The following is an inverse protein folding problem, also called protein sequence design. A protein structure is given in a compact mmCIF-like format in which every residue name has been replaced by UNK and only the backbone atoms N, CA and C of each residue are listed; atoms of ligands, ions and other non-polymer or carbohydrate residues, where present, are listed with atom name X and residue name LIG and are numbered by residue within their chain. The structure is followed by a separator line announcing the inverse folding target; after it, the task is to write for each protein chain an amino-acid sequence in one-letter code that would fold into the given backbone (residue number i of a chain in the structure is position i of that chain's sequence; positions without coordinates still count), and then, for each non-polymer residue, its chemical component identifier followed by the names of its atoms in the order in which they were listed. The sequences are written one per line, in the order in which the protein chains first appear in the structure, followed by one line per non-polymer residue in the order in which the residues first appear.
data_IF_217446244335
#
_entry.id   IF_217446244335
#
_cell.length_a   1.000
_cell.length_b   1.000
_cell.length_c   1.000
_cell.angle_alpha   90.00
_cell.angle_beta   90.00
_cell.angle_gamma   90.00
#
_symmetry.space_group_name_H-M   'P 1'
#
loop_
_entity.id
_entity.type
_entity.pdbx_description
1 polymer ?
#
# COMPACT_ATOMS: atom_id res chain seq x y z
N UNK A 1 2.32 -2.98 -5.16
CA UNK A 1 2.98 -4.28 -5.95
C UNK A 1 4.49 -4.84 -5.49
N UNK A 2 5.33 -3.60 -5.80
CA UNK A 2 6.75 -3.93 -5.23
C UNK A 2 7.54 -4.51 -3.88
N UNK A 3 6.62 -4.52 -2.89
CA UNK A 3 7.37 -4.81 -2.06
C UNK A 3 6.65 -6.17 -1.37
N UNK A 4 5.57 -6.23 -2.00
CA UNK A 4 4.66 -7.64 -1.76
C UNK A 4 5.20 -8.93 -3.05
N UNK A 5 5.34 -8.68 -4.07
CA UNK A 5 5.51 -9.42 -5.07
C UNK A 5 7.37 -10.12 -4.76
N UNK A 6 8.18 -9.68 -4.72
CA UNK A 6 9.55 -9.98 -4.68
C UNK A 6 9.84 -11.25 -4.17
N UNK A 7 9.00 -11.25 -2.12
CA UNK A 7 9.29 -12.34 -1.43
C UNK A 7 7.79 -13.34 -2.00
N UNK A 8 7.08 -12.95 -2.36
CA UNK A 8 6.28 -14.23 -3.24
C UNK A 8 6.86 -14.82 -4.11
N UNK A 9 7.35 -14.38 -5.31
CA UNK A 9 8.23 -15.04 -6.65
C UNK A 9 9.16 -15.84 -5.96
N UNK A 10 10.02 -15.06 -4.81
CA UNK A 10 11.10 -15.79 -4.13
C UNK A 10 10.75 -17.31 -3.57
N UNK A 11 9.50 -17.64 -2.78
CA UNK A 11 9.22 -18.26 -2.35
C UNK A 11 8.82 -19.46 -3.67
N UNK A 12 8.04 -18.75 -4.56
CA UNK A 12 7.59 -19.54 -5.23
C UNK A 12 8.33 -20.03 -6.74
N UNK A 13 9.40 -19.36 -6.62
CA UNK A 13 10.78 -20.09 -8.06
C UNK A 13 11.83 -21.24 -6.42
N UNK A 14 11.51 -21.20 -5.05
CA UNK A 14 12.40 -21.95 -4.67
C UNK A 14 11.87 -23.40 -4.84
N UNK A 15 10.37 -23.36 -4.88
CA UNK A 15 9.40 -24.32 -4.98
C UNK A 15 9.39 -25.07 -6.85
N UNK A 16 9.39 -23.92 -7.75
CA UNK A 16 9.58 -24.20 -8.90
C UNK A 16 10.47 -23.50 -9.96
N UNK A 17 12.30 -23.63 -9.86
CA UNK A 17 13.17 -22.93 -9.80
C UNK A 17 12.91 -23.05 -11.31
N UNK A 18 12.23 -24.23 -12.26
CA UNK A 18 12.54 -23.93 -13.92
C UNK A 18 11.80 -22.83 -14.16
N UNK A 19 10.62 -22.54 -13.58
CA UNK A 19 8.99 -21.59 -14.03
C UNK A 19 10.04 -20.64 -14.20
N UNK A 20 9.87 -19.58 -15.76
CA UNK A 20 10.32 -18.64 -15.62
C UNK A 20 9.24 -16.87 -14.66
N UNK A 21 9.57 -16.40 -14.10
CA UNK A 21 8.28 -15.57 -13.66
C UNK A 21 8.97 -14.14 -14.09
N UNK A 22 8.35 -13.11 -14.73
CA UNK A 22 8.46 -12.21 -15.27
C UNK A 22 7.50 -10.59 -14.39
N UNK A 23 7.76 -9.78 -13.92
CA UNK A 23 7.63 -9.33 -13.48
C UNK A 23 7.17 -7.83 -14.15
N UNK A 24 6.41 -7.23 -14.30
CA UNK A 24 5.59 -5.68 -15.67
C UNK A 24 5.24 -5.03 -14.31
N UNK A 25 6.05 -3.59 -14.16
CA UNK A 25 5.47 -2.32 -14.11
C UNK A 25 4.57 -1.63 -14.57
N UNK A 26 3.36 -1.15 -14.64
CA UNK A 26 2.58 -0.43 -15.06
C UNK A 26 0.99 0.44 -14.26
N UNK A 27 0.79 1.27 -14.92
CA UNK A 27 -0.89 1.54 -14.33
C UNK A 27 -1.85 0.97 -14.69
N UNK A 28 -2.96 1.33 -13.63
CA UNK A 28 -4.22 0.31 -13.88
C UNK A 28 -4.91 0.11 -15.56
N UNK A 29 -4.56 0.98 -15.85
CA UNK A 29 -5.07 0.54 -17.44
C UNK A 29 -4.66 -0.10 -18.09
N UNK A 30 -3.39 0.09 -18.15
CA UNK A 30 -2.05 -0.65 -19.18
C UNK A 30 -2.18 -2.24 -18.79
N UNK A 31 -2.20 -2.18 -17.35
CA UNK A 31 -2.40 -3.66 -16.83
C UNK A 31 -3.01 -4.43 -17.29
N UNK A 32 -4.81 -3.83 -17.01
CA UNK A 32 -5.77 -4.29 -17.32
C UNK A 32 -5.95 -4.43 -18.85
N UNK A 33 -5.45 -3.76 -19.90
CA UNK A 33 -5.22 -3.93 -21.07
C UNK A 33 -4.10 -5.15 -21.34
N UNK A 34 -3.01 -5.13 -20.84
CA UNK A 34 -2.24 -6.14 -21.13
C UNK A 34 -2.47 -8.05 -20.61
N UNK A 35 -3.46 -8.01 -19.39
CA UNK A 35 -4.44 -8.80 -18.73
C UNK A 35 -5.15 -9.49 -19.69
N UNK A 36 -5.86 -8.27 -20.37
CA UNK A 36 -7.27 -8.78 -21.07
C UNK A 36 -6.69 -9.23 -22.63
N UNK A 37 -5.43 -9.35 -23.23
CA UNK A 37 -4.56 -9.49 -24.56
C UNK A 37 -3.92 -10.72 -23.84
N UNK A 38 -4.02 -11.44 -22.99
CA UNK A 38 -3.36 -12.50 -22.23
C UNK A 38 -1.48 -12.25 -22.20
N UNK A 39 -1.17 -11.32 -22.20
CA UNK A 39 0.26 -10.51 -22.05
C UNK A 39 0.83 -10.79 -20.55
N UNK A 40 -0.38 -10.96 -19.63
CA UNK A 40 -0.29 -11.22 -18.19
C UNK A 40 -1.04 -12.27 -17.54
N UNK A 41 -0.32 -13.24 -17.13
CA UNK A 41 -1.04 -14.43 -16.19
C UNK A 41 -1.91 -13.80 -15.37
N UNK A 42 -1.33 -12.98 -14.31
CA UNK A 42 -1.77 -12.30 -13.05
C UNK A 42 -1.87 -10.97 -13.44
N UNK A 43 -2.58 -9.54 -12.55
CA UNK A 43 -2.10 -8.27 -11.99
C UNK A 43 -2.50 -8.48 -10.80
N UNK A 44 -1.40 -7.60 -9.51
CA UNK A 44 -1.98 -7.52 -8.59
C UNK A 44 -2.22 -5.82 -8.50
N UNK A 45 -3.35 -5.45 -7.62
CA UNK A 45 -4.07 -4.29 -8.06
C UNK A 45 -5.01 -4.34 -6.53
N UNK A 46 -5.45 -3.29 -6.32
CA UNK A 46 -6.63 -2.48 -5.50
C UNK A 46 -7.47 -2.27 -6.10
N UNK A 47 -7.74 -1.90 -7.57
CA UNK A 47 -8.74 -1.28 -8.52
C UNK A 47 -9.76 -2.30 -8.46
N UNK A 48 -10.76 -2.21 -8.63
CA UNK A 48 -11.95 -3.29 -8.78
C UNK A 48 -12.70 -3.22 -10.52
N UNK A 49 -11.22 -3.96 -10.66
CA UNK A 49 -12.05 -4.91 -12.25
C UNK A 49 -13.46 -5.14 -12.09
N UNK A 50 -13.65 -5.66 -13.21
CA UNK A 50 -14.82 -5.80 -13.98
C UNK A 50 -15.36 -7.24 -13.86
N UNK A 51 -15.88 -8.01 -12.87
CA UNK A 51 -16.34 -9.27 -12.51
C UNK A 51 -16.34 -9.95 -13.64
N UNK A 52 -17.38 -9.47 -14.43
CA UNK A 52 -17.70 -10.16 -15.62
C UNK A 52 -16.61 -11.01 -16.43
N UNK A 53 -15.39 -9.96 -16.47
CA UNK A 53 -14.14 -10.31 -17.16
C UNK A 53 -12.98 -10.55 -16.07
N UNK A 54 -12.86 -10.91 -14.92
CA UNK A 54 -11.90 -11.21 -14.30
C UNK A 54 -12.30 -11.76 -13.05
N UNK A 55 -11.81 -12.78 -12.50
CA UNK A 55 -11.51 -13.47 -11.42
C UNK A 55 -10.80 -12.56 -10.33
N UNK A 56 -10.80 -12.79 -9.10
CA UNK A 56 -9.94 -12.01 -8.07
C UNK A 56 -9.76 -13.02 -7.18
N UNK A 57 -8.81 -13.14 -6.67
CA UNK A 57 -8.10 -13.98 -5.17
C UNK A 57 -7.54 -12.79 -4.43
N UNK A 58 -8.08 -12.29 -2.96
CA UNK A 58 -8.02 -11.70 -1.78
C UNK A 58 -6.15 -12.17 -1.66
N UNK A 59 -5.59 -10.86 -1.70
CA UNK A 59 -3.79 -11.29 -1.11
C UNK A 59 -3.32 -11.08 -0.18
N UNK A 60 -4.07 -9.22 0.46
CA UNK A 60 -4.30 -8.78 2.03
C UNK A 60 -5.26 -7.74 2.32
N UNK A 61 -5.23 -7.81 3.34
CA UNK A 61 -5.81 -6.24 3.78
C UNK A 61 -4.77 -4.87 3.84
N UNK A 62 -4.61 -3.56 3.54
CA UNK A 62 -3.79 -2.73 3.73
C UNK A 62 -3.75 -1.52 4.20
N UNK A 63 -3.73 -0.77 5.11
CA UNK A 63 -4.29 0.27 5.86
C UNK A 63 -3.40 1.50 5.27
N UNK A 64 -3.86 2.82 5.42
CA UNK A 64 -2.90 3.87 4.58
C UNK A 64 -2.84 4.71 6.36
N UNK A 65 -1.28 4.98 6.24
CA UNK A 65 -1.24 5.80 7.69
C UNK A 65 -0.39 6.85 6.92
N UNK A 66 0.14 7.54 8.46
CA UNK A 66 0.54 9.00 7.65
C UNK A 66 2.08 9.15 8.44
N UNK A 67 2.95 9.33 7.69
CA UNK A 67 4.45 9.23 8.16
C UNK A 67 4.89 10.91 8.42
N UNK A 68 4.88 11.33 9.25
CA UNK A 68 5.21 12.56 9.47
C UNK A 68 6.92 13.29 10.22
N UNK A 69 7.25 13.94 9.60
CA UNK A 69 8.66 14.15 10.14
C UNK A 69 8.76 14.26 11.54
N UNK A 70 9.80 14.23 12.99
CA UNK A 70 9.76 14.40 13.98
C UNK A 70 10.25 15.70 14.56
N UNK A 71 10.83 16.49 13.55
CA UNK A 71 10.87 17.79 13.43
C UNK A 71 9.43 18.82 14.04
N UNK A 72 8.78 18.62 13.33
CA UNK A 72 7.62 19.54 13.87
C UNK A 72 7.16 20.12 14.60
N UNK A 73 6.49 20.13 15.53
CA UNK A 73 6.45 20.96 16.85
C UNK A 73 5.43 19.67 17.40
N UNK A 74 4.33 19.47 16.29
CA UNK A 74 2.87 19.09 17.20
C UNK A 74 3.03 17.55 17.33
N UNK A 75 3.98 16.66 18.22
CA UNK A 75 4.33 15.40 18.44
C UNK A 75 3.59 15.55 19.39
N UNK A 76 4.33 16.27 20.78
CA UNK A 76 3.99 16.37 21.69
C UNK A 76 2.38 16.58 22.42
N UNK A 77 1.86 17.08 21.35
CA UNK A 77 0.88 17.08 22.17
C UNK A 77 -0.28 15.73 21.05
N UNK A 78 0.42 14.63 20.37
CA UNK A 78 -0.36 13.72 19.52
C UNK A 78 0.29 12.46 20.21
N UNK A 79 1.10 12.42 21.39
CA UNK A 79 1.58 11.58 21.68
C UNK A 79 1.08 9.72 22.06
N UNK A 80 -0.45 10.22 22.72
CA UNK A 80 -1.25 9.13 22.67
C UNK A 80 -1.39 8.48 20.89
N UNK A 81 -1.31 9.07 20.25
CA UNK A 81 -1.64 8.48 18.29
C UNK A 81 -0.50 7.85 17.88
N UNK A 82 0.84 8.14 18.43
CA UNK A 82 1.80 7.74 17.80
C UNK A 82 2.28 6.07 17.62
N UNK A 83 2.50 5.66 16.47
CA UNK A 83 2.52 3.86 16.69
C UNK A 83 4.03 3.74 16.29
N UNK A 84 4.57 2.93 17.16
CA UNK A 84 6.13 2.29 17.23
C UNK A 84 5.76 1.34 15.46
N UNK A 85 7.18 1.29 15.11
CA UNK A 85 7.87 0.47 13.89
C UNK A 85 7.26 -0.96 14.20
N UNK A 86 7.28 -1.68 15.43
CA UNK A 86 7.36 -2.91 15.42
C UNK A 86 5.22 -2.95 15.87
N UNK A 87 5.22 -1.66 16.16
CA UNK A 87 3.29 -2.21 16.06
C UNK A 87 2.77 -1.92 14.92
N UNK A 88 3.56 -1.79 14.04
CA UNK A 88 2.75 -1.45 12.39
C UNK A 88 3.33 -3.26 11.82
N UNK A 89 4.61 -3.62 11.74
CA UNK A 89 5.14 -4.80 11.67
C UNK A 89 4.43 -5.60 12.41
N UNK A 90 4.24 -6.14 13.38
CA UNK A 90 3.11 -6.81 13.62
C UNK A 90 1.62 -6.92 13.94
N UNK A 91 1.52 -5.59 13.25
CA UNK A 91 -0.23 -5.31 12.81
C UNK A 91 -0.69 -5.14 14.58
N UNK A 92 -0.31 -4.85 15.46
CA UNK A 92 -0.91 -4.13 16.93
C UNK A 92 -1.76 -3.55 16.68
N UNK A 93 -0.97 -2.37 16.48
CA UNK A 93 -1.76 -0.74 16.51
C UNK A 93 -2.99 -0.90 15.26
N UNK A 94 -3.35 -1.89 14.92
CA UNK A 94 -5.00 -2.46 14.55
C UNK A 94 -5.30 -2.36 15.80
N UNK A 95 -5.30 -3.05 17.46
CA UNK A 95 -6.05 -3.18 17.75
C UNK A 95 -6.90 -1.66 18.28
N UNK A 96 -8.26 -1.59 19.14
CA UNK A 96 -8.65 -0.82 19.51
C UNK A 96 -7.89 0.11 21.03
N UNK A 97 -6.73 -0.22 21.09
CA UNK A 97 -5.85 0.45 22.62
C UNK A 97 -5.29 1.65 21.48
N UNK A 98 -5.20 1.66 20.21
CA UNK A 98 -4.05 2.69 19.30
C UNK A 98 -5.62 3.22 18.88
N UNK A 99 -5.89 5.04 19.33
CA UNK A 99 -6.75 5.29 18.38
C UNK A 99 -6.37 6.50 17.16
N UNK A 100 -7.42 6.34 16.16
CA UNK A 100 -6.84 7.15 14.86
C UNK A 100 -6.18 8.39 15.32
N UNK A 101 -5.26 9.51 15.03
CA UNK A 101 -5.41 10.78 14.65
C UNK A 101 -6.14 11.61 14.49
N UNK A 102 -6.61 12.58 15.03
CA UNK A 102 -7.76 13.30 14.30
C UNK A 102 -6.75 14.34 13.55
N UNK A 103 -6.80 13.84 12.02
CA UNK A 103 -6.18 14.15 10.59
C UNK A 103 -5.97 16.07 10.46
N UNK A 104 -7.45 16.65 10.89
CA UNK A 104 -7.30 18.03 10.93
C UNK A 104 -6.64 18.58 11.77
N UNK A 105 -5.47 18.20 12.42
CA UNK A 105 -4.86 18.22 13.62
C UNK A 105 -3.03 18.96 12.90
N UNK A 106 -3.75 17.62 11.63
CA UNK A 106 -2.20 17.90 11.12
C UNK A 106 -2.58 18.59 9.25
N UNK A 107 -3.17 19.44 9.48
CA UNK A 107 -3.76 20.42 8.78
C UNK A 107 -2.35 21.69 7.98
N UNK A 108 -1.99 21.89 8.65
CA UNK A 108 -0.77 23.02 8.49
C UNK A 108 0.30 22.69 8.14
N UNK A 109 0.60 21.29 8.47
CA UNK A 109 1.77 20.42 7.88
C UNK A 109 1.68 20.63 6.04
N UNK A 110 3.35 20.67 5.56
CA UNK A 110 3.78 20.33 4.39
C UNK A 110 3.40 18.97 4.16
N UNK A 111 2.94 18.49 2.46
CA UNK A 111 2.80 17.29 2.10
C UNK A 111 3.39 16.82 1.03
N UNK A 112 3.68 15.90 0.57
CA UNK A 112 4.58 15.03 -0.11
C UNK A 112 3.21 13.93 -0.33
N UNK A 113 2.94 14.22 -1.40
CA UNK A 113 1.86 13.65 -2.61
C UNK A 113 1.92 12.71 -3.34
N UNK A 114 1.29 11.28 -3.72
CA UNK A 114 1.39 11.03 -5.27
C UNK A 114 0.99 11.88 -6.07
N UNK A 115 1.00 11.58 -7.48
CA UNK A 115 0.44 12.21 -8.91
C UNK A 115 -1.08 11.96 -8.56
N UNK A 116 -1.59 12.69 -9.28
CA UNK A 116 -3.49 12.54 -9.90
C UNK A 116 -2.77 11.25 -10.55
N UNK A 117 -4.27 10.75 -9.92
CA UNK A 117 -4.80 9.12 -10.49
C UNK A 117 -4.33 7.91 -9.77
N UNK A 118 -3.22 8.34 -8.50
CA UNK A 118 -2.71 7.20 -7.71
C UNK A 118 -3.93 6.94 -7.11
N UNK A 119 -3.94 6.01 -6.18
CA UNK A 119 -4.99 5.27 -5.45
C UNK A 119 -4.35 6.08 -4.22
N UNK A 120 -3.53 6.34 -3.59
CA UNK A 120 -3.18 6.57 -2.16
C UNK A 120 -3.65 8.18 -2.07
N UNK A 121 -2.79 8.67 -3.72
CA UNK A 121 -3.54 10.08 -4.07
C UNK A 121 -4.73 10.37 -3.77
N UNK A 122 -5.78 9.99 -4.19
CA UNK A 122 -7.48 9.32 -4.21
C UNK A 122 -7.84 9.76 -2.75
N UNK A 123 -7.02 8.28 -1.76
CA UNK A 123 -7.34 7.89 -0.70
C UNK A 123 -7.10 9.18 0.40
N UNK A 124 -5.68 9.80 0.10
CA UNK A 124 -5.48 10.63 0.88
C UNK A 124 -5.99 11.88 0.68
N UNK A 125 -6.43 12.50 -0.57
CA UNK A 125 -7.53 13.92 -0.62
C UNK A 125 -8.67 13.86 -0.20
N UNK A 126 -9.01 12.68 0.15
CA UNK A 126 -10.67 12.00 0.54
C UNK A 126 -10.24 12.09 2.30
N UNK A 127 -9.12 11.70 3.05
CA UNK A 127 -9.26 11.79 4.48
C UNK A 127 -9.08 13.34 4.75
N UNK A 128 -8.34 13.85 3.72
CA UNK A 128 -8.28 15.50 4.32
C UNK A 128 -9.44 15.92 4.25
N UNK A 129 -9.92 15.71 2.78
CA UNK A 129 -11.31 16.57 2.56
C UNK A 129 -12.36 16.45 3.98
N UNK A 130 -12.45 14.96 4.39
CA UNK A 130 -13.58 14.52 5.07
C UNK A 130 -12.59 14.74 6.76
N UNK A 131 -11.69 15.51 6.70
CA UNK A 131 -10.58 16.03 7.83
C UNK A 131 -11.58 17.50 7.90
N UNK A 132 -12.33 18.43 7.12
CA UNK A 132 -11.93 19.44 6.88
C UNK A 132 -11.04 20.21 6.07
N UNK A 133 -10.22 19.75 5.68
CA UNK A 133 -8.70 20.27 4.76
C UNK A 133 -8.67 19.73 3.07
N UNK A 134 -7.72 20.95 3.00
CA UNK A 134 -6.59 20.40 1.79
C UNK A 134 -5.24 20.15 2.10
N UNK A 135 -4.58 19.57 2.00
CA UNK A 135 -3.23 19.57 2.19
C UNK A 135 -2.44 20.26 1.23
N UNK A 136 -1.84 21.19 1.99
CA UNK A 136 -0.39 22.07 1.43
C UNK A 136 0.41 21.04 0.77
N UNK A 137 0.42 21.04 -0.46
CA UNK A 137 1.45 19.82 -1.31
C UNK A 137 2.34 20.65 -2.01
N UNK A 138 3.60 20.86 -1.34
CA UNK A 138 5.00 20.87 -1.82
C UNK A 138 5.68 20.15 -2.74
N UNK A 139 5.31 19.08 -2.96
CA UNK A 139 6.08 17.88 -3.57
C UNK A 139 5.34 16.58 -4.38
N UNK A 140 5.04 16.44 -5.71
CA UNK A 140 4.52 15.25 -5.76
C UNK A 140 5.21 14.37 -6.52
N UNK A 141 4.72 12.88 -6.49
CA UNK A 141 6.36 11.59 -6.58
C UNK A 141 5.17 10.45 -7.34
N UNK A 142 5.75 9.70 -8.13
CA UNK A 142 4.90 8.99 -8.81
C UNK A 142 5.11 7.23 -7.45
N UNK A 143 5.77 7.34 -7.04
CA UNK A 143 6.35 6.06 -5.85
C UNK A 143 5.90 6.45 -4.89
N UNK A 144 5.19 5.44 -3.82
CA UNK A 144 5.04 5.36 -2.28
C UNK A 144 6.63 5.46 -1.90
N UNK A 145 7.49 4.67 -2.48
CA UNK A 145 8.46 4.78 -1.54
C UNK A 145 9.54 5.42 -1.66
N UNK A 146 9.66 6.28 -2.75
CA UNK A 146 9.89 7.93 -3.21
C UNK A 146 9.24 8.79 -2.56
N UNK A 147 8.26 9.06 -1.55
CA UNK A 147 7.75 9.87 -1.21
C UNK A 147 7.89 9.30 0.35
N UNK A 148 8.18 7.91 0.81
CA UNK A 148 8.70 7.68 2.16
C UNK A 148 10.07 8.51 2.39
N UNK A 149 10.71 8.62 1.42
CA UNK A 149 12.55 8.40 1.56
C UNK A 149 12.27 9.94 1.72
N UNK A 150 11.48 10.76 0.69
CA UNK A 150 11.59 12.35 1.04
C UNK A 150 11.16 12.76 2.45
N UNK A 151 10.06 12.10 2.42
CA UNK A 151 9.75 12.20 4.24
C UNK A 151 10.47 12.43 4.88
N UNK A 152 11.26 11.06 5.17
CA UNK A 152 12.35 10.49 6.00
C UNK A 152 13.59 11.84 5.98
N UNK A 153 13.43 12.57 4.57
CA UNK A 153 14.75 13.96 5.28
C UNK A 153 14.15 15.08 5.53
N UNK A 154 13.04 15.05 6.23
CA UNK A 154 11.89 15.71 7.25
C UNK A 154 11.38 17.02 6.62
N UNK A 155 11.41 16.47 4.81
CA UNK A 155 10.59 17.70 4.14
C UNK A 155 9.06 17.70 4.14
N UNK A 156 8.37 16.79 4.36
CA UNK A 156 6.87 16.88 4.89
C UNK A 156 6.75 15.89 5.14
N UNK A 157 4.92 15.69 5.35
CA UNK A 157 4.36 14.34 5.66
C UNK A 157 3.55 13.53 4.65
N UNK A 158 3.28 12.47 4.36
CA UNK A 158 3.38 11.45 3.26
C UNK A 158 2.30 10.20 4.02
N UNK A 159 1.33 10.07 2.97
CA UNK A 159 0.20 9.14 3.14
C UNK A 159 0.93 7.76 2.64
N UNK A 160 1.01 6.54 3.84
CA UNK A 160 1.84 5.63 2.95
C UNK A 160 1.16 4.05 3.67
N UNK A 161 1.60 3.16 2.60
CA UNK A 161 0.93 1.97 3.44
C UNK A 161 1.36 1.05 4.62
N UNK A 162 0.90 0.85 5.35
CA UNK A 162 1.48 0.00 6.73
C UNK A 162 2.79 -1.41 6.03
N UNK A 163 2.26 -2.10 5.08
CA UNK A 163 2.58 -3.25 4.24
C UNK A 163 4.28 -2.44 3.65
N UNK A 164 3.91 -1.64 3.11
CA UNK A 164 5.75 -0.74 3.01
C UNK A 164 6.39 -0.48 3.79
N UNK A 165 5.70 0.26 5.10
CA UNK A 165 6.84 0.69 6.14
C UNK A 165 7.22 -0.46 6.96
N UNK A 166 6.00 -2.06 6.69
CA UNK A 166 6.72 -2.78 7.27
C UNK A 166 7.87 -3.81 6.86
N UNK A 167 7.79 -3.47 5.33
CA UNK A 167 9.28 -3.89 4.39
C UNK A 167 10.47 -3.36 4.16
N UNK A 168 10.18 -2.03 4.49
CA UNK A 168 11.53 -0.79 4.40
C UNK A 168 12.09 -0.57 5.78
N UNK A 169 13.25 -0.57 5.96
CA UNK A 169 13.70 -0.42 7.07
C UNK A 169 13.38 1.24 7.84
N UNK A 170 13.04 0.87 9.22
CA UNK A 170 12.69 2.20 10.14
C UNK A 170 13.56 3.87 10.03
N UNK A 171 12.62 4.50 9.76
CA UNK A 171 13.40 5.88 9.71
C UNK A 171 13.44 6.42 11.27
N UNK A 172 14.37 6.80 11.93
CA UNK A 172 14.42 7.26 13.26
C UNK A 172 13.55 8.67 13.64
N UNK A 173 13.83 9.51 12.11
CA UNK A 173 13.12 10.50 12.22
C UNK A 173 11.65 10.65 11.68
N UNK A 174 10.82 9.61 11.77
CA UNK A 174 9.70 10.06 11.34
C UNK A 174 8.59 9.31 12.28
N UNK A 175 7.72 9.85 12.69
CA UNK A 175 6.66 9.33 13.35
C UNK A 175 5.20 8.90 12.56
N UNK A 176 4.77 7.93 13.07
CA UNK A 176 3.75 7.40 12.45
C UNK A 176 2.34 7.18 13.00
N UNK A 177 1.10 7.74 12.05
CA UNK A 177 -0.41 7.80 12.84
C UNK A 177 -1.38 7.08 11.61
N UNK A 178 -1.98 6.20 12.86
CA UNK A 178 -2.94 5.27 12.43
C UNK A 178 -4.49 6.54 12.00
N UNK A 179 -4.46 6.51 10.71
CA UNK A 179 -6.14 7.19 10.38
C UNK A 179 -7.33 6.04 10.49
N UNK A 180 -8.56 7.00 10.57
CA UNK A 180 -9.32 7.05 10.62
C UNK A 180 -10.43 6.57 8.79
N UNK A 181 -11.77 6.16 9.03
CA UNK A 181 -12.33 5.87 7.80
C UNK A 181 -12.19 4.86 6.77
N UNK A 182 -13.34 4.61 5.68
CA UNK A 182 -13.19 3.73 5.00
C UNK A 182 -11.95 4.06 3.97
N UNK A 183 -11.12 5.84 3.64
CA UNK A 183 -10.41 5.49 2.93
C UNK A 183 -8.71 5.60 2.97
N UNK A 184 -8.72 5.29 4.77
CA UNK A 184 -7.48 4.71 5.06
C UNK A 184 -7.41 2.97 5.04
N UNK A 185 -8.55 2.52 4.61
CA UNK A 185 -8.68 0.69 4.01
C UNK A 185 -8.91 0.53 2.94
N UNK A 186 -7.32 -0.55 2.51
CA UNK A 186 -8.35 -1.20 0.84
C UNK A 186 -7.64 -2.56 1.26
N UNK A 187 -8.16 -3.62 0.27
CA UNK A 187 -7.78 -4.65 -0.41
C UNK A 187 -6.91 -5.05 -0.86
N UNK A 188 -6.05 -6.09 -1.66
CA UNK A 188 -5.58 -6.06 -2.72
C UNK A 188 -5.21 -7.18 -3.12
N UNK A 189 -5.91 -7.22 -4.85
CA UNK A 189 -6.00 -8.71 -5.01
C UNK A 189 -5.14 -9.31 -6.16
N UNK A 190 -5.04 -10.78 -6.76
CA UNK A 190 -4.54 -10.88 -7.93
C UNK A 190 -5.76 -11.41 -8.41
N UNK A 191 -5.44 -10.77 -9.79
CA UNK A 191 -6.80 -10.94 -10.73
C UNK A 191 -5.82 -11.40 -12.18
N UNK A 192 -6.83 -12.10 -12.64
CA UNK A 192 -6.68 -13.24 -13.76
C UNK A 192 -7.86 -13.45 -14.55
N UNK A 193 -7.98 -13.40 -15.84
CA UNK A 193 -8.95 -13.51 -16.72
C UNK A 193 -9.74 -14.62 -16.63
N UNK A 194 -11.52 -14.10 -16.43
CA UNK A 194 -12.12 -14.92 -16.44
C UNK A 194 -12.33 -15.89 -17.57
N UNK A 195 -13.19 -17.19 -17.67
CA UNK A 195 -12.86 -17.89 -18.70
C UNK A 195 -11.60 -18.34 -19.52
N UNK A 196 -10.46 -17.97 -19.06
CA UNK A 196 -9.22 -18.93 -19.62
C UNK A 196 -9.05 -19.66 -18.79
N UNK A 197 -8.40 -20.82 -19.16
CA UNK A 197 -7.92 -22.07 -18.45
C UNK A 197 -6.76 -21.67 -17.96
N UNK A 198 -7.02 -21.92 -16.30
CA UNK A 198 -6.04 -21.94 -15.63
C UNK A 198 -4.97 -23.06 -16.12
N UNK A 199 -3.86 -22.64 -15.98
CA UNK A 199 -2.68 -23.53 -16.31
C UNK A 199 -2.41 -23.97 -14.90
N UNK A 200 -1.70 -25.25 -14.68
CA UNK A 200 -1.02 -25.65 -13.52
C UNK A 200 -0.27 -24.78 -12.59
N UNK A 201 0.62 -24.32 -13.70
CA UNK A 201 1.52 -23.12 -13.15
C UNK A 201 1.15 -22.32 -12.72
N UNK A 202 -0.26 -21.33 -13.19
CA UNK A 202 -1.08 -20.13 -12.38
C UNK A 202 -1.86 -20.93 -11.08
N UNK A 203 -2.36 -22.09 -11.34
CA UNK A 203 -2.87 -22.70 -9.72
C UNK A 203 -1.99 -22.91 -8.80
N UNK A 204 -0.57 -23.34 -8.95
CA UNK A 204 0.42 -23.83 -8.36
C UNK A 204 0.44 -22.35 -7.19
N UNK A 205 0.99 -21.03 -8.32
CA UNK A 205 1.57 -19.78 -7.84
C UNK A 205 0.47 -19.35 -7.33
N UNK A 206 -0.74 -19.46 -7.08
CA UNK A 206 -2.37 -19.04 -6.21
C UNK A 206 -1.66 -19.66 -5.07
N UNK A 207 -1.52 -21.19 -4.60
CA UNK A 207 -1.66 -21.92 -3.79
C UNK A 207 -0.18 -21.14 -2.77
N UNK A 208 0.64 -20.88 -3.45
CA UNK A 208 1.62 -20.42 -2.73
C UNK A 208 1.60 -19.12 -2.37
N UNK A 209 0.81 -18.16 -3.06
CA UNK A 209 0.30 -16.91 -2.47
C UNK A 209 -0.50 -16.94 -1.41
N UNK A 210 -1.60 -17.90 -1.37
CA UNK A 210 -2.20 -18.42 0.13
C UNK A 210 -1.87 -18.78 1.11
N UNK A 211 -0.02 -19.96 0.75
CA UNK A 211 0.82 -20.36 2.16
C UNK A 211 1.43 -19.07 2.78
N UNK A 212 1.61 -18.11 2.09
CA UNK A 212 2.57 -16.78 2.43
C UNK A 212 1.07 -15.94 2.67
N UNK A 213 0.18 -15.89 2.52
CA UNK A 213 -1.13 -14.85 3.41
C UNK A 213 -1.52 -15.37 4.66
N UNK A 214 -1.20 -16.16 5.11
CA UNK A 214 -1.36 -16.86 6.80
C UNK A 214 -0.11 -16.79 7.88
N UNK A 215 0.94 -16.01 6.87
CA UNK A 215 2.14 -15.58 7.60
C UNK A 215 2.20 -14.42 7.31
N UNK A 216 1.61 -13.22 7.10
CA UNK A 216 1.29 -12.09 6.92
C UNK A 216 0.33 -11.43 7.91
#
# INVERSE_FOLDING_TARGET
AAYVLPPLITQFKQKYPHIGVHLTEGNTTQLETMLSNNSLDFVIDNYHYDSTLYNKELYCHENILLAVPKHFPIHGSLEEYQLSYESIKNKSYLDSVHPAVPLHTLSELPFIMLAPGNDTRIRGDRLCREAGFHPNIILELNQQSTAYMAASTQLGATFISDILVSQLPSFENLVYYKLDGSAAKRQVFFYYKNHKYKTRVMEEFLIVMHERMTKI
#
